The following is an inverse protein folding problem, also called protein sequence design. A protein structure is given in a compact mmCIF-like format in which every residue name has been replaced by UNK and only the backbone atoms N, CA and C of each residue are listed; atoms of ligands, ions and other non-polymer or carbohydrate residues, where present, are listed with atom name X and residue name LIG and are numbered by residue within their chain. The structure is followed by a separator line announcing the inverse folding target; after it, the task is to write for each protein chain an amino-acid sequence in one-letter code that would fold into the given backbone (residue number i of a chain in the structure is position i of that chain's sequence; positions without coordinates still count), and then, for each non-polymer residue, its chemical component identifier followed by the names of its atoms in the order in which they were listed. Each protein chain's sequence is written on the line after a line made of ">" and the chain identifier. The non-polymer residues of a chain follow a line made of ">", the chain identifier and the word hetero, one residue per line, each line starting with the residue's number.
data_IF_570728902343
#
_entry.id   IF_570728902343
#
_cell.length_a   1.000
_cell.length_b   1.000
_cell.length_c   1.000
_cell.angle_alpha   90.00
_cell.angle_beta   90.00
_cell.angle_gamma   90.00
#
_symmetry.space_group_name_H-M   'P 1'
#
loop_
_entity.id
_entity.type
_entity.pdbx_description
1 polymer ?
#
# COMPACT_ATOMS: atom_id res chain seq x y z
N UNK A 1 20.74 -2.82 12.80
CA UNK A 1 21.18 -2.30 11.71
C UNK A 1 22.66 -2.92 11.61
N UNK A 2 22.92 -4.58 10.58
CA UNK A 2 23.93 -5.05 10.35
C UNK A 2 25.23 -3.89 10.13
N UNK A 3 25.75 -3.46 10.07
CA UNK A 3 27.42 -3.03 9.95
C UNK A 3 27.73 -3.35 9.16
N UNK A 4 27.98 -3.30 7.68
CA UNK A 4 28.84 -4.08 6.85
C UNK A 4 30.67 -3.83 7.10
N UNK A 5 31.08 -5.08 7.48
CA UNK A 5 32.88 -5.09 7.46
C UNK A 5 33.16 -4.28 6.89
N UNK A 6 33.82 -3.38 6.76
CA UNK A 6 34.57 -2.59 5.42
C UNK A 6 36.15 -3.63 4.93
N UNK A 7 35.71 -4.79 5.68
CA UNK A 7 37.35 -5.54 5.45
C UNK A 7 37.18 -6.58 4.82
N UNK A 8 35.96 -6.89 4.07
CA UNK A 8 35.80 -8.05 2.85
C UNK A 8 35.38 -7.72 1.75
N UNK A 9 36.05 -7.85 0.90
CA UNK A 9 35.73 -7.44 -0.68
C UNK A 9 34.20 -8.08 -0.94
N UNK A 10 33.57 -7.82 -1.84
CA UNK A 10 32.02 -7.96 -1.46
C UNK A 10 31.55 -8.03 -2.67
N UNK A 11 30.99 -8.59 -3.26
CA UNK A 11 30.10 -8.86 -4.51
C UNK A 11 28.95 -8.20 -4.46
N UNK A 12 28.27 -7.07 -5.92
CA UNK A 12 27.22 -6.41 -5.56
C UNK A 12 26.45 -6.76 -6.59
N UNK A 13 24.79 -7.28 -6.46
CA UNK A 13 24.19 -8.03 -7.09
C UNK A 13 22.75 -7.02 -7.16
N UNK A 14 22.49 -6.60 -8.38
CA UNK A 14 21.07 -6.51 -9.00
C UNK A 14 20.21 -7.02 -9.57
N UNK A 15 19.04 -7.41 -9.03
CA UNK A 15 18.03 -8.34 -9.56
C UNK A 15 17.02 -7.74 -10.07
N UNK A 16 16.78 -7.52 -11.61
CA UNK A 16 15.74 -7.19 -12.39
C UNK A 16 14.55 -8.54 -12.26
N UNK A 17 13.38 -8.42 -12.08
CA UNK A 17 12.88 -9.49 -11.85
C UNK A 17 11.54 -9.21 -13.38
N UNK A 18 11.55 -10.39 -13.63
CA UNK A 18 10.07 -10.64 -14.67
C UNK A 18 9.48 -11.85 -14.92
N UNK A 19 8.27 -11.94 -15.23
CA UNK A 19 7.49 -13.50 -15.25
C UNK A 19 8.27 -14.22 -15.58
N UNK A 20 9.49 -13.95 -16.96
CA UNK A 20 9.61 -15.14 -18.09
C UNK A 20 11.56 -15.24 -17.48
N UNK A 21 11.70 -14.30 -17.31
CA UNK A 21 13.59 -13.47 -17.54
C UNK A 21 14.07 -13.11 -16.05
N UNK A 22 14.77 -13.23 -15.30
CA UNK A 22 15.33 -12.72 -14.44
C UNK A 22 16.75 -12.03 -14.74
N UNK A 23 17.06 -10.97 -14.99
CA UNK A 23 18.22 -9.99 -15.34
C UNK A 23 19.25 -10.00 -14.04
N UNK A 24 20.26 -10.49 -13.96
CA UNK A 24 21.39 -10.27 -12.85
C UNK A 24 22.47 -9.49 -13.39
N UNK A 25 22.36 -8.51 -13.01
CA UNK A 25 23.82 -7.35 -12.35
C UNK A 25 24.86 -7.84 -11.42
N UNK A 26 25.62 -8.22 -11.95
CA UNK A 26 26.91 -8.50 -11.15
C UNK A 26 27.97 -7.53 -11.30
N UNK A 27 28.44 -6.71 -9.95
CA UNK A 27 29.70 -6.01 -9.89
C UNK A 27 30.98 -6.68 -8.82
N UNK A 28 31.45 -7.12 -9.15
CA UNK A 28 32.37 -8.43 -8.97
C UNK A 28 34.00 -7.67 -8.64
N UNK A 29 34.50 -7.16 -6.96
CA UNK A 29 35.80 -6.88 -6.42
C UNK A 29 36.67 -6.87 -7.70
N UNK A 30 37.67 -5.93 -8.18
CA UNK A 30 39.01 -6.16 -8.85
C UNK A 30 38.26 -6.60 -10.35
N UNK A 31 37.02 -6.49 -10.98
CA UNK A 31 36.87 -6.19 -12.26
C UNK A 31 36.12 -4.86 -12.46
N UNK A 32 36.24 -3.92 -13.92
CA UNK A 32 35.94 -2.93 -14.04
C UNK A 32 33.96 -2.59 -14.42
N UNK A 33 33.66 -3.66 -15.06
CA UNK A 33 32.41 -3.67 -15.60
C UNK A 33 31.32 -4.69 -15.24
N UNK A 34 30.68 -4.47 -15.16
CA UNK A 34 29.39 -5.57 -14.19
C UNK A 34 28.97 -6.54 -15.21
N UNK A 35 29.11 -7.36 -14.37
CA UNK A 35 28.75 -8.69 -15.64
C UNK A 35 27.06 -9.19 -15.54
N UNK A 36 26.20 -9.31 -16.97
CA UNK A 36 25.14 -9.30 -16.79
C UNK A 36 24.70 -10.71 -17.18
N UNK A 37 23.53 -11.95 -15.96
CA UNK A 37 23.34 -12.97 -16.50
C UNK A 37 21.91 -13.33 -16.75
N UNK A 38 21.72 -14.02 -17.22
CA UNK A 38 20.10 -13.85 -17.67
C UNK A 38 19.93 -15.61 -16.97
N UNK A 39 18.64 -15.60 -16.09
CA UNK A 39 18.22 -16.83 -15.04
C UNK A 39 16.47 -16.39 -15.81
N UNK A 40 15.81 -18.36 -16.10
CA UNK A 40 14.62 -17.65 -16.22
C UNK A 40 14.16 -17.84 -14.73
N UNK A 41 13.25 -16.80 -15.27
CA UNK A 41 12.03 -16.37 -13.99
C UNK A 41 11.14 -17.49 -13.28
N UNK A 42 12.08 -16.98 -11.72
CA UNK A 42 11.40 -18.10 -10.97
C UNK A 42 12.55 -19.37 -10.45
N UNK A 43 13.78 -19.22 -11.08
CA UNK A 43 14.61 -20.70 -11.33
C UNK A 43 15.67 -20.02 -9.92
N UNK A 44 15.13 -20.28 -8.53
CA UNK A 44 15.71 -20.07 -7.72
C UNK A 44 17.69 -21.02 -7.19
N UNK A 45 17.17 -22.17 -8.07
CA UNK A 45 18.66 -23.02 -8.13
C UNK A 45 19.62 -22.46 -8.86
N UNK A 46 19.08 -22.05 -10.29
CA UNK A 46 20.28 -21.58 -10.84
C UNK A 46 20.71 -19.99 -10.61
N UNK A 47 20.26 -18.92 -9.85
CA UNK A 47 19.92 -18.07 -9.19
C UNK A 47 21.18 -18.51 -7.82
N UNK A 48 21.22 -18.84 -7.17
CA UNK A 48 22.33 -19.40 -6.33
C UNK A 48 23.09 -20.19 -6.62
N UNK A 49 23.06 -21.14 -7.40
CA UNK A 49 24.07 -21.80 -8.16
C UNK A 49 24.98 -20.65 -8.69
N UNK A 50 24.48 -19.92 -9.76
CA UNK A 50 25.09 -18.17 -9.85
C UNK A 50 26.32 -17.47 -9.06
N UNK A 51 25.32 -17.27 -7.41
CA UNK A 51 25.65 -16.37 -6.55
C UNK A 51 27.07 -17.06 -6.29
N UNK A 52 26.92 -18.90 -5.64
CA UNK A 52 27.61 -19.46 -5.48
C UNK A 52 29.17 -19.48 -6.11
N UNK A 53 28.85 -19.55 -7.37
CA UNK A 53 29.94 -19.51 -8.36
C UNK A 53 30.89 -18.16 -8.93
N UNK A 54 30.27 -17.05 -8.73
CA UNK A 54 30.49 -15.82 -8.45
C UNK A 54 31.43 -15.43 -7.53
N UNK A 55 30.77 -16.22 -6.12
CA UNK A 55 31.72 -16.39 -5.02
C UNK A 55 33.40 -17.22 -4.70
N UNK A 56 32.92 -18.41 -5.42
CA UNK A 56 34.44 -19.25 -5.38
C UNK A 56 35.42 -18.20 -6.35
N UNK A 57 34.78 -18.14 -7.68
CA UNK A 57 35.58 -17.29 -8.39
C UNK A 57 36.54 -15.82 -7.84
N UNK A 58 35.78 -15.30 -7.17
CA UNK A 58 36.06 -14.35 -6.66
C UNK A 58 37.03 -14.36 -5.41
N UNK A 59 36.72 -15.46 -4.25
CA UNK A 59 37.52 -15.90 -3.54
C UNK A 59 38.60 -16.67 -4.11
N UNK A 60 38.92 -16.88 -4.83
CA UNK A 60 40.14 -17.95 -5.60
C UNK A 60 40.92 -16.54 -5.75
N UNK A 61 40.55 -15.51 -6.65
CA UNK A 61 41.23 -14.82 -7.28
C UNK A 61 41.85 -13.93 -6.57
N UNK A 62 41.09 -13.17 -5.31
CA UNK A 62 41.26 -12.46 -3.76
C UNK A 62 42.16 -12.67 -3.11
N UNK A 63 42.11 -14.07 -2.63
CA UNK A 63 42.80 -15.15 -1.58
C UNK A 63 42.22 -14.38 -0.55
N UNK A 64 40.43 -14.43 -0.51
CA UNK A 64 39.18 -14.02 0.57
C UNK A 64 38.07 -14.35 0.44
N UNK A 65 37.63 -14.64 2.02
CA UNK A 65 36.35 -14.33 1.91
C UNK A 65 35.21 -12.98 1.02
N UNK A 66 34.61 -13.48 0.50
CA UNK A 66 33.83 -12.91 -0.01
C UNK A 66 31.86 -12.76 0.52
N UNK A 67 31.74 -11.77 0.51
CA UNK A 67 30.72 -10.82 0.95
C UNK A 67 29.61 -10.81 -0.09
N UNK A 68 28.49 -11.41 -0.04
CA UNK A 68 27.50 -10.72 -1.10
C UNK A 68 26.19 -10.23 -0.80
N UNK A 69 26.66 -9.01 -1.92
CA UNK A 69 24.90 -8.16 -1.28
C UNK A 69 24.05 -7.95 -2.44
N UNK A 70 23.24 -7.81 -1.91
CA UNK A 70 22.16 -7.92 -3.18
C UNK A 70 20.68 -7.06 -3.38
N UNK A 71 20.17 -6.75 -4.38
CA UNK A 71 19.04 -5.88 -4.30
C UNK A 71 18.19 -6.16 -5.85
N UNK A 72 16.82 -5.92 -5.54
CA UNK A 72 16.03 -5.70 -6.15
C UNK A 72 14.85 -4.67 -6.16
N UNK A 73 13.87 -4.60 -6.60
CA UNK A 73 13.01 -3.25 -6.52
C UNK A 73 11.80 -4.13 -6.17
N UNK A 74 10.98 -3.23 -5.28
CA UNK A 74 9.55 -3.77 -4.80
C UNK A 74 8.74 -3.78 -5.81
N UNK A 75 8.07 -4.66 -6.12
CA UNK A 75 7.27 -4.94 -7.41
C UNK A 75 6.09 -6.38 -7.15
N UNK A 76 5.80 -7.06 -8.24
CA UNK A 76 4.89 -8.01 -8.11
C UNK A 76 4.99 -8.90 -7.52
N UNK A 77 6.19 -9.73 -7.41
CA UNK A 77 6.82 -10.40 -7.17
C UNK A 77 6.90 -10.69 -5.66
N UNK A 78 6.66 -9.57 -4.68
CA UNK A 78 6.61 -9.44 -3.51
C UNK A 78 7.84 -9.99 -2.48
N UNK A 79 8.00 -10.45 -1.94
CA UNK A 79 8.80 -10.65 -0.59
C UNK A 79 9.51 -11.81 -0.47
N UNK A 80 9.13 -12.98 -1.35
CA UNK A 80 9.29 -14.23 -0.90
C UNK A 80 10.98 -14.71 -1.25
N UNK A 81 11.54 -13.92 -2.20
CA UNK A 81 12.82 -14.06 -3.01
C UNK A 81 13.60 -13.46 -1.90
N UNK A 82 13.31 -12.09 -1.60
CA UNK A 82 14.43 -11.99 0.10
C UNK A 82 14.60 -12.69 1.04
N UNK A 83 13.72 -12.90 1.57
CA UNK A 83 13.55 -14.36 2.39
C UNK A 83 14.29 -15.31 2.08
N UNK A 84 14.28 -15.86 1.22
CA UNK A 84 14.88 -16.90 0.31
C UNK A 84 16.61 -16.48 0.38
N UNK A 85 16.49 -15.33 -0.29
CA UNK A 85 18.34 -15.37 -0.30
C UNK A 85 18.84 -14.85 0.99
N UNK A 86 18.10 -14.13 1.98
CA UNK A 86 18.25 -13.92 3.59
C UNK A 86 18.71 -16.09 4.18
N UNK A 87 17.63 -16.53 3.94
CA UNK A 87 18.04 -17.58 4.50
C UNK A 87 19.45 -18.32 4.37
N UNK A 88 20.15 -17.82 2.48
CA UNK A 88 20.89 -18.50 2.24
C UNK A 88 22.30 -17.53 2.13
N UNK A 89 21.99 -16.61 3.61
CA UNK A 89 23.38 -15.83 3.80
C UNK A 89 23.38 -14.77 2.91
N UNK A 90 23.13 -14.51 2.23
CA UNK A 90 23.33 -13.28 1.28
C UNK A 90 22.32 -12.24 1.70
N UNK A 91 22.91 -10.93 1.78
CA UNK A 91 22.31 -9.78 2.31
C UNK A 91 21.73 -8.95 1.36
N UNK A 92 20.02 -8.93 1.29
CA UNK A 92 19.73 -8.62 0.39
C UNK A 92 18.28 -7.27 0.96
N UNK A 93 18.67 -6.35 -0.21
CA UNK A 93 17.95 -5.38 0.15
C UNK A 93 16.41 -5.37 -1.10
N UNK A 94 15.59 -4.83 -0.59
CA UNK A 94 14.46 -4.54 -1.43
C UNK A 94 14.42 -2.54 -1.58
N UNK A 95 14.62 -2.54 -2.81
CA UNK A 95 14.48 -1.06 -3.24
C UNK A 95 13.05 -0.62 -2.95
N UNK A 96 12.83 0.88 -2.73
CA UNK A 96 11.38 1.56 -3.27
C UNK A 96 11.34 2.31 -4.62
N UNK A 97 10.63 1.73 -5.65
CA UNK A 97 10.44 2.28 -6.96
C UNK A 97 10.73 3.59 -6.74
N UNK A 98 9.51 4.68 -6.43
CA UNK A 98 9.55 5.96 -6.63
C UNK A 98 11.02 7.01 -5.48
N UNK A 99 11.57 5.90 -5.51
CA UNK A 99 12.61 6.41 -4.19
C UNK A 99 13.90 6.41 -5.39
N UNK A 100 13.87 5.81 -6.24
CA UNK A 100 15.18 5.96 -7.25
C UNK A 100 15.18 7.28 -7.67
N UNK A 101 16.15 7.31 -8.16
CA UNK A 101 16.85 8.86 -8.84
C UNK A 101 16.97 8.30 -10.04
N UNK A 102 15.95 8.74 -10.70
CA UNK A 102 16.07 8.45 -12.15
C UNK A 102 16.54 9.05 -13.25
N UNK A 103 17.98 9.17 -13.71
CA UNK A 103 18.65 10.02 -14.65
C UNK A 103 17.56 10.41 -16.26
N UNK A 104 17.33 11.88 -16.00
CA UNK A 104 16.42 12.35 -16.68
C UNK A 104 17.09 12.30 -18.31
N UNK A 105 18.13 12.81 -18.40
CA UNK A 105 18.62 12.59 -19.85
C UNK A 105 18.24 11.14 -20.74
N UNK A 106 18.06 9.61 -19.61
CA UNK A 106 17.62 8.44 -19.93
C UNK A 106 16.50 8.12 -20.34
N UNK A 107 15.25 9.04 -19.90
CA UNK A 107 13.88 9.10 -19.63
C UNK A 107 13.27 8.35 -20.53
N UNK A 108 13.74 8.17 -22.25
CA UNK A 108 12.87 7.37 -23.28
C UNK A 108 13.40 6.23 -23.56
N UNK A 109 14.49 5.87 -23.19
CA UNK A 109 15.03 4.33 -23.02
C UNK A 109 15.23 3.59 -21.60
N UNK A 110 14.10 2.65 -21.62
CA UNK A 110 13.55 1.62 -20.73
C UNK A 110 14.34 0.42 -21.33
N UNK A 111 14.84 -0.54 -20.66
CA UNK A 111 15.58 -1.58 -21.16
C UNK A 111 15.80 -2.59 -19.58
N UNK A 112 15.93 -3.75 -19.31
CA UNK A 112 16.00 -4.36 -18.27
C UNK A 112 17.56 -4.47 -17.94
N UNK A 113 18.45 -4.32 -18.92
CA UNK A 113 19.74 -4.17 -18.87
C UNK A 113 19.93 -2.33 -17.75
N UNK A 114 19.69 -1.51 -18.77
CA UNK A 114 19.19 -0.34 -17.97
C UNK A 114 19.06 -0.34 -16.55
N UNK A 115 17.99 -0.93 -16.34
CA UNK A 115 17.22 -0.89 -14.92
C UNK A 115 18.30 -1.79 -13.86
N UNK A 116 18.50 -3.06 -14.46
CA UNK A 116 19.45 -3.62 -13.23
C UNK A 116 20.95 -2.90 -12.97
N UNK A 117 21.63 -2.26 -14.32
CA UNK A 117 23.09 -1.70 -13.88
C UNK A 117 22.02 -0.34 -13.23
N UNK A 118 21.14 0.24 -13.14
CA UNK A 118 20.67 1.19 -12.58
C UNK A 118 20.17 1.35 -11.37
N UNK A 119 20.01 -0.01 -10.66
CA UNK A 119 19.98 -0.36 -9.04
C UNK A 119 20.82 -0.52 -8.72
N UNK A 120 22.12 -1.91 -9.51
CA UNK A 120 23.80 -1.99 -9.24
C UNK A 120 24.65 -0.29 -8.78
N UNK A 121 24.49 0.29 -9.60
CA UNK A 121 24.76 2.05 -8.75
C UNK A 121 23.89 2.07 -7.62
N UNK A 122 22.82 2.60 -7.18
CA UNK A 122 22.00 2.66 -6.70
C UNK A 122 22.09 2.13 -5.35
N UNK A 123 22.42 0.63 -5.17
CA UNK A 123 22.94 0.09 -4.26
C UNK A 123 24.32 0.27 -3.33
N UNK A 124 25.26 0.37 -4.71
CA UNK A 124 26.91 0.84 -4.30
C UNK A 124 26.70 2.23 -3.68
N UNK A 125 26.04 3.39 -3.90
CA UNK A 125 26.05 4.64 -3.40
C UNK A 125 25.20 4.34 -1.91
N UNK A 126 24.29 3.62 -2.11
CA UNK A 126 23.47 3.45 -0.31
C UNK A 126 24.85 2.79 0.58
N UNK A 127 25.10 1.65 0.30
CA UNK A 127 26.26 0.96 0.94
C UNK A 127 27.40 1.90 1.38
N UNK A 128 27.78 2.81 0.70
CA UNK A 128 28.86 3.80 0.82
C UNK A 128 28.55 5.07 1.84
N UNK A 129 27.16 5.00 2.29
CA UNK A 129 26.73 6.05 3.07
C UNK A 129 25.69 7.18 2.18
N UNK A 130 25.60 6.96 1.04
CA UNK A 130 24.61 7.91 0.69
C UNK A 130 23.35 7.66 0.67
N UNK A 131 22.72 7.39 1.70
CA UNK A 131 21.44 6.66 1.89
C UNK A 131 19.97 7.93 1.32
N UNK A 132 20.43 9.12 0.51
CA UNK A 132 19.63 9.93 -0.19
C UNK A 132 19.49 9.27 -1.59
N UNK A 133 20.02 8.02 -2.13
CA UNK A 133 20.02 7.50 -3.48
C UNK A 133 18.66 6.85 -3.47
N UNK A 134 18.17 5.97 -2.53
CA UNK A 134 16.94 5.46 -3.00
C UNK A 134 16.79 4.81 -0.94
N UNK A 135 15.51 4.73 -0.73
CA UNK A 135 14.83 4.40 0.55
C UNK A 135 14.66 2.81 0.16
N UNK A 136 15.04 1.94 1.38
CA UNK A 136 14.84 0.86 1.35
C UNK A 136 13.72 0.18 1.63
N UNK A 137 13.10 -0.81 1.59
CA UNK A 137 11.57 -1.49 1.92
C UNK A 137 12.09 -2.22 3.16
N UNK A 138 11.70 -1.93 4.05
CA UNK A 138 10.88 -2.65 5.32
C UNK A 138 10.44 -4.18 4.51
N UNK A 139 10.91 -5.24 4.97
CA UNK A 139 10.23 -6.43 4.44
C UNK A 139 9.47 -7.14 5.56
N UNK A 140 8.25 -7.34 4.89
CA UNK A 140 7.44 -7.34 6.20
C UNK A 140 7.56 -9.23 6.78
N UNK A 141 7.37 -9.42 7.68
CA UNK A 141 7.67 -10.69 8.07
C UNK A 141 6.25 -11.63 7.44
N UNK A 142 6.38 -12.98 7.02
CA UNK A 142 5.13 -13.46 6.27
C UNK A 142 3.96 -13.66 7.39
N UNK A 143 3.92 -13.48 8.40
CA UNK A 143 2.68 -12.92 9.34
C UNK A 143 2.13 -11.41 9.10
N UNK A 144 2.74 -11.17 8.96
CA UNK A 144 2.34 -9.53 8.56
C UNK A 144 1.83 -9.17 7.07
N UNK A 145 2.58 -9.93 6.48
CA UNK A 145 2.25 -10.11 4.73
C UNK A 145 1.09 -10.73 4.91
N UNK A 146 0.65 -11.57 5.40
CA UNK A 146 -0.62 -12.36 5.64
C UNK A 146 -1.24 -11.64 5.74
N UNK A 147 -1.35 -10.99 7.32
CA UNK A 147 -2.29 -10.04 7.83
C UNK A 147 -2.96 -9.00 7.38
N UNK A 148 -2.00 -8.37 5.91
CA UNK A 148 -2.52 -7.33 5.18
C UNK A 148 -3.69 -8.47 4.12
N UNK A 149 -3.83 -9.53 3.92
CA UNK A 149 -4.72 -10.14 2.47
C UNK A 149 -6.42 -9.70 3.02
N UNK A 150 -6.67 -9.77 4.35
CA UNK A 150 -7.89 -9.88 4.72
C UNK A 150 -8.51 -8.07 4.57
N UNK A 151 -7.94 -7.32 4.79
CA UNK A 151 -8.53 -5.99 4.36
C UNK A 151 -8.08 -5.89 2.84
N UNK A 152 -7.26 -6.31 1.98
CA UNK A 152 -7.02 -5.86 0.63
C UNK A 152 -8.19 -6.55 -0.26
N UNK A 153 -8.53 -7.59 0.21
CA UNK A 153 -9.26 -8.64 -0.27
C UNK A 153 -10.89 -8.30 0.01
N UNK A 154 -11.57 -7.68 1.26
CA UNK A 154 -12.42 -6.72 1.38
C UNK A 154 -12.51 -6.06 0.48
N UNK A 155 -11.18 -4.87 0.31
CA UNK A 155 -11.36 -3.60 -0.87
C UNK A 155 -12.22 -4.22 -1.96
N UNK A 156 -11.29 -5.44 -2.33
CA UNK A 156 -11.23 -5.65 -3.86
C UNK A 156 -12.44 -5.85 -4.04
N UNK A 157 -13.35 -6.90 -3.25
CA UNK A 157 -14.77 -7.11 -3.32
C UNK A 157 -15.67 -5.85 -3.01
N UNK A 158 -15.18 -4.84 -2.24
CA UNK A 158 -16.13 -4.25 -2.38
C UNK A 158 -16.27 -2.97 -3.29
N UNK A 159 -14.59 -2.95 -4.54
CA UNK A 159 -14.95 -2.23 -5.74
C UNK A 159 -16.02 -3.45 -6.37
N UNK A 160 -15.86 -5.01 -6.77
CA UNK A 160 -16.80 -5.97 -7.34
C UNK A 160 -17.92 -5.23 -6.98
N UNK A 161 -18.22 -5.39 -5.64
CA UNK A 161 -19.76 -4.77 -5.31
C UNK A 161 -20.29 -3.71 -6.04
N UNK A 162 -19.61 -2.51 -6.24
CA UNK A 162 -19.98 -1.19 -6.79
C UNK A 162 -19.94 -1.27 -8.29
N UNK A 163 -19.05 -2.28 -9.16
CA UNK A 163 -18.89 -2.03 -10.28
C UNK A 163 -19.99 -3.19 -10.74
N UNK A 164 -20.58 -4.16 -9.90
CA UNK A 164 -21.60 -4.77 -10.26
C UNK A 164 -23.49 -4.06 -10.14
N UNK A 165 -23.58 -3.20 -9.22
CA UNK A 165 -24.65 -2.34 -9.00
C UNK A 165 -24.44 -1.17 -9.89
N UNK A 166 -23.31 -0.44 -10.68
CA UNK A 166 -23.42 0.55 -11.53
C UNK A 166 -23.66 0.00 -12.93
N UNK A 167 -23.02 -1.48 -12.94
CA UNK A 167 -23.61 -2.36 -14.23
C UNK A 167 -25.17 -1.85 -14.54
N UNK A 168 -25.48 -2.63 -12.88
CA UNK A 168 -27.16 -2.53 -12.80
C UNK A 168 -27.89 -1.72 -13.75
N UNK A 169 -27.59 -0.46 -12.43
CA UNK A 169 -27.81 0.97 -13.11
C UNK A 169 -27.73 1.48 -14.18
N UNK A 170 -26.74 1.26 -15.44
CA UNK A 170 -26.25 1.33 -16.16
C UNK A 170 -27.64 0.91 -17.35
N UNK A 171 -27.25 -0.26 -17.07
CA UNK A 171 -28.76 -1.24 -18.27
C UNK A 171 -29.80 -1.00 -18.05
N UNK A 172 -30.43 -0.29 -16.38
CA UNK A 172 -31.87 0.29 -16.65
C UNK A 172 -32.03 1.51 -16.81
N UNK A 173 -31.10 2.40 -17.15
CA UNK A 173 -31.02 3.98 -17.54
C UNK A 173 -31.23 4.23 -19.38
N UNK A 174 -30.92 2.87 -19.58
CA UNK A 174 -30.76 2.80 -20.82
C UNK A 174 -31.84 2.07 -21.66
N UNK A 175 -33.26 1.95 -20.56
CA UNK A 175 -34.55 1.65 -20.40
C UNK A 175 -35.25 2.57 -20.09
N UNK A 176 -35.10 4.07 -19.46
CA UNK A 176 -35.27 5.23 -19.46
C UNK A 176 -35.48 5.03 -17.41
N UNK A 177 -35.40 3.96 -17.19
CA UNK A 177 -35.93 3.16 -15.50
C UNK A 177 -34.94 3.70 -14.68
N UNK A 178 -34.99 4.61 -13.70
CA UNK A 178 -34.29 5.26 -12.97
C UNK A 178 -34.43 4.83 -11.32
N UNK A 179 -35.22 3.78 -11.23
CA UNK A 179 -34.60 2.97 -9.68
C UNK A 179 -34.48 1.56 -9.60
N UNK A 180 -33.23 1.37 -9.30
CA UNK A 180 -32.78 0.00 -8.71
C UNK A 180 -33.76 -0.72 -8.12
N UNK A 181 -34.29 -1.88 -8.37
CA UNK A 181 -34.30 -3.06 -7.67
C UNK A 181 -33.81 -3.29 -6.47
N UNK A 182 -34.61 -3.19 -5.47
CA UNK A 182 -34.18 -3.93 -3.77
C UNK A 182 -33.68 -5.30 -3.73
N UNK A 183 -33.02 -5.59 -3.52
CA UNK A 183 -32.32 -6.87 -3.24
C UNK A 183 -33.04 -8.25 -2.88
N UNK A 184 -34.01 -7.13 -1.41
CA UNK A 184 -34.98 -8.10 -0.60
C UNK A 184 -36.08 -8.49 -1.66
N UNK A 185 -36.43 -7.30 -2.38
CA UNK A 185 -37.81 -7.70 -3.48
C UNK A 185 -37.87 -7.47 -4.44
N UNK A 186 -36.21 -8.29 -5.15
CA UNK A 186 -36.17 -8.04 -6.55
C UNK A 186 -37.21 -8.52 -7.49
N UNK A 187 -37.68 -9.76 -7.22
CA UNK A 187 -38.62 -10.63 -8.26
C UNK A 187 -39.75 -9.83 -8.37
N UNK A 188 -40.60 -9.17 -6.95
CA UNK A 188 -41.99 -8.25 -7.22
C UNK A 188 -41.01 -6.92 -8.26
N UNK A 189 -40.30 -5.88 -7.17
CA UNK A 189 -39.81 -4.96 -8.34
C UNK A 189 -39.20 -5.13 -9.49
N UNK A 190 -38.70 -5.65 -9.84
CA UNK A 190 -38.41 -5.96 -11.23
C UNK A 190 -39.66 -6.15 -11.76
N UNK A 191 -40.44 -7.16 -11.77
CA UNK A 191 -41.84 -7.41 -12.17
C UNK A 191 -43.05 -6.18 -12.71
N UNK A 192 -42.76 -4.72 -11.31
CA UNK A 192 -43.53 -3.61 -11.49
C UNK A 192 -42.67 -2.91 -12.41
N UNK A 193 -41.82 -2.95 -12.86
CA UNK A 193 -40.99 -2.17 -13.34
C UNK A 193 -41.34 -2.05 -15.26
N UNK A 194 -41.16 -1.00 -15.54
CA UNK A 194 -42.06 -0.69 -17.29
C UNK A 194 -40.45 0.39 -17.58
N UNK A 195 -40.55 0.44 -18.98
CA UNK A 195 -39.16 1.05 -19.56
C UNK A 195 -39.92 1.98 -19.54
N UNK A 196 -39.33 3.17 -20.10
CA UNK A 196 -39.55 4.75 -19.99
C UNK A 196 -40.71 5.05 -21.37
N UNK A 197 -40.61 4.16 -22.38
CA UNK A 197 -42.03 4.04 -23.09
C UNK A 197 -42.89 3.26 -22.88
N UNK A 198 -43.19 2.57 -21.56
CA UNK A 198 -44.03 2.18 -21.03
C UNK A 198 -44.62 0.08 -21.20
N UNK A 199 -42.94 -0.76 -21.58
CA UNK A 199 -43.31 -1.51 -22.40
C UNK A 199 -42.14 -2.89 -20.99
N UNK A 200 -42.56 -3.82 -20.93
CA UNK A 200 -41.66 -4.54 -20.18
C UNK A 200 -40.60 -4.53 -20.39
N UNK A 201 -39.71 -4.99 -19.55
CA UNK A 201 -38.03 -5.27 -19.67
C UNK A 201 -37.70 -6.13 -20.37
N UNK A 202 -37.09 -6.15 -21.57
CA UNK A 202 -36.97 -7.11 -22.47
C UNK A 202 -36.24 -8.33 -21.88
N UNK A 203 -36.46 -9.19 -22.35
CA UNK A 203 -36.44 -10.78 -22.38
C UNK A 203 -34.52 -10.97 -21.64
N UNK A 204 -33.51 -10.72 -22.52
CA UNK A 204 -32.53 -10.70 -22.56
C UNK A 204 -31.90 -9.98 -21.33
N UNK A 205 -32.91 -8.73 -21.12
CA UNK A 205 -31.94 -7.52 -20.28
C UNK A 205 -32.00 -7.85 -18.57
N UNK A 206 -33.66 -8.69 -18.36
CA UNK A 206 -33.98 -9.49 -17.46
C UNK A 206 -33.09 -10.19 -17.18
N UNK A 207 -32.64 -11.53 -17.83
CA UNK A 207 -31.91 -12.44 -17.54
C UNK A 207 -30.49 -12.24 -17.50
N UNK A 208 -30.22 -10.78 -17.91
CA UNK A 208 -28.74 -10.26 -17.22
C UNK A 208 -28.90 -9.91 -16.04
N UNK A 209 -29.97 -8.97 -15.75
CA UNK A 209 -30.21 -8.03 -14.65
C UNK A 209 -30.22 -9.54 -13.22
N UNK A 210 -30.89 -10.54 -13.54
CA UNK A 210 -30.87 -11.43 -12.60
C UNK A 210 -29.16 -12.35 -12.56
N UNK A 211 -28.23 -12.20 -13.22
CA UNK A 211 -27.15 -12.75 -13.07
C UNK A 211 -26.37 -12.27 -12.64
N UNK A 212 -26.59 -10.29 -12.65
CA UNK A 212 -26.20 -9.61 -11.71
C UNK A 212 -26.10 -10.03 -10.33
N UNK A 213 -27.06 -9.78 -9.85
CA UNK A 213 -28.57 -9.49 -8.70
C UNK A 213 -27.23 -11.08 -7.79
N UNK A 214 -27.20 -12.18 -8.59
CA UNK A 214 -26.88 -13.43 -7.94
C UNK A 214 -25.24 -13.36 -7.90
N UNK A 215 -23.96 -12.91 -8.57
CA UNK A 215 -23.23 -11.98 -8.34
C UNK A 215 -23.46 -11.21 -7.56
N UNK A 216 -24.00 -10.10 -7.54
CA UNK A 216 -24.13 -9.12 -6.25
C UNK A 216 -24.06 -10.08 -5.02
N UNK A 217 -25.19 -10.68 -4.75
CA UNK A 217 -25.36 -11.55 -3.15
C UNK A 217 -23.95 -12.09 -2.96
N UNK A 218 -23.37 -12.91 -4.07
CA UNK A 218 -22.23 -13.52 -3.50
C UNK A 218 -21.07 -12.93 -2.99
N UNK A 219 -20.70 -11.92 -3.70
CA UNK A 219 -20.12 -10.47 -3.62
C UNK A 219 -20.26 -10.11 -1.94
N UNK A 220 -21.63 -10.21 -1.53
CA UNK A 220 -22.13 -9.32 -0.27
C UNK A 220 -21.81 -10.57 0.90
N UNK A 221 -21.36 -11.69 0.65
CA UNK A 221 -22.03 -12.69 1.64
C UNK A 221 -19.98 -13.19 1.68
N UNK A 222 -19.45 -12.77 0.70
CA UNK A 222 -17.99 -12.73 0.20
C UNK A 222 -17.19 -11.88 1.54
N UNK A 223 -17.90 -10.57 1.37
CA UNK A 223 -17.70 -9.40 1.88
C UNK A 223 -17.99 -9.72 3.89
N UNK A 224 -18.79 -10.59 3.88
CA UNK A 224 -19.25 -10.61 5.37
C UNK A 224 -18.22 -11.31 6.02
N UNK A 225 -17.84 -12.69 5.02
CA UNK A 225 -16.64 -14.19 5.41
C UNK A 225 -15.61 -13.02 6.02
N UNK A 226 -15.18 -12.29 4.71
CA UNK A 226 -14.02 -11.86 5.23
C UNK A 226 -13.72 -10.78 6.44
N UNK A 227 -15.13 -10.25 6.53
CA UNK A 227 -14.83 -9.35 7.80
C UNK A 227 -14.89 -10.22 8.92
N UNK A 228 -16.00 -11.38 9.02
CA UNK A 228 -16.22 -11.93 10.50
C UNK A 228 -14.92 -13.15 10.66
N UNK A 229 -14.21 -13.11 9.71
CA UNK A 229 -12.44 -13.68 9.71
C UNK A 229 -11.63 -12.27 10.41
N UNK A 230 -11.50 -11.34 9.76
CA UNK A 230 -11.10 -10.29 10.81
C UNK A 230 -11.28 -9.80 11.89
N UNK A 231 -12.47 -10.30 11.91
CA UNK A 231 -12.75 -10.17 13.67
C UNK A 231 -13.03 -10.92 14.79
N UNK A 232 -12.78 -12.03 14.39
CA UNK A 232 -12.63 -13.47 14.68
C UNK A 232 -11.07 -13.32 15.08
N UNK A 233 -10.10 -13.31 14.10
CA UNK A 233 -8.93 -12.80 14.45
C UNK A 233 -8.54 -12.28 15.27
N UNK A 234 -8.88 -10.69 15.70
CA UNK A 234 -9.08 -9.86 16.58
C UNK A 234 -9.24 -10.27 18.28
N UNK A 235 -10.15 -11.76 18.13
CA UNK A 235 -10.57 -12.23 19.07
C UNK A 235 -9.81 -13.28 19.51
N UNK A 236 -8.88 -13.43 18.96
CA UNK A 236 -8.06 -14.96 19.22
C UNK A 236 -6.69 -14.99 19.68
N UNK A 237 -6.52 -13.53 19.16
CA UNK A 237 -4.54 -13.23 19.15
C UNK A 237 -4.89 -11.55 20.23
N UNK A 238 -5.59 -11.61 21.61
CA UNK A 238 -5.71 -10.19 22.33
C UNK A 238 -4.37 -9.65 22.49
N UNK A 239 -3.39 -10.83 22.66
CA UNK A 239 -2.12 -10.20 23.13
C UNK A 239 -1.06 -9.52 21.70
N UNK A 240 -1.66 -9.67 20.46
CA UNK A 240 -1.22 -8.85 18.85
C UNK A 240 -0.76 -7.42 19.82
N UNK A 241 0.10 -7.21 19.24
CA UNK A 241 0.44 -5.58 19.45
C UNK A 241 -0.45 -4.58 18.11
N UNK A 242 -0.95 -5.83 17.10
CA UNK A 242 -1.81 -5.05 15.83
C UNK A 242 -3.20 -5.10 16.48
N UNK A 243 -3.70 -5.80 16.95
CA UNK A 243 -5.20 -6.20 17.78
C UNK A 243 -5.00 -4.65 18.43
N UNK A 244 -4.07 -4.57 19.49
CA UNK A 244 -4.47 -3.58 20.59
C UNK A 244 -4.34 -2.65 19.99
N UNK A 245 -3.59 -1.89 19.31
CA UNK A 245 -3.47 -0.80 17.73
C UNK A 245 -5.40 -0.63 16.93
N UNK A 246 -5.70 -2.06 16.48
CA UNK A 246 -7.01 -1.76 15.91
C UNK A 246 -7.83 -1.79 17.01
N UNK A 247 -8.12 -2.26 18.53
CA UNK A 247 -8.80 -2.00 19.47
C UNK A 247 -8.72 -0.67 19.88
N UNK A 248 -7.79 0.20 19.96
CA UNK A 248 -7.85 1.10 20.36
C UNK A 248 -8.02 2.39 19.33
N UNK A 249 -7.91 2.35 18.33
CA UNK A 249 -8.08 2.63 16.91
C UNK A 249 -9.78 2.95 17.08
N UNK A 250 -10.69 1.61 16.97
CA UNK A 250 -12.10 1.66 17.22
C UNK A 250 -12.57 2.00 18.04
N UNK A 251 -12.50 2.33 19.45
CA UNK A 251 -12.86 2.96 20.34
C UNK A 251 -13.01 4.76 19.91
N UNK A 252 -12.39 4.95 19.05
CA UNK A 252 -12.32 6.44 18.47
C UNK A 252 -13.71 6.57 17.54
N UNK A 253 -14.71 7.35 17.86
CA UNK A 253 -16.00 7.34 17.41
C UNK A 253 -16.12 8.21 15.87
N UNK A 254 -16.23 7.01 14.87
CA UNK A 254 -15.94 7.62 13.67
C UNK A 254 -15.21 6.53 13.06
N UNK A 255 -14.75 6.17 13.55
CA UNK A 255 -13.32 5.00 13.32
C UNK A 255 -13.70 3.61 13.34
N UNK A 256 -14.29 3.17 12.43
CA UNK A 256 -14.40 1.94 12.13
C UNK A 256 -13.22 0.53 12.10
N UNK A 257 -13.95 -0.60 12.73
CA UNK A 257 -12.78 -1.75 12.59
C UNK A 257 -11.93 -2.00 11.37
N UNK A 258 -12.67 -1.87 10.05
CA UNK A 258 -11.75 -1.92 8.78
C UNK A 258 -10.86 -0.69 8.34
N UNK A 259 -11.57 0.52 8.69
CA UNK A 259 -10.39 1.76 8.89
C UNK A 259 -8.55 1.21 9.64
N UNK A 260 -9.29 0.81 11.22
CA UNK A 260 -8.56 0.63 12.09
C UNK A 260 -7.27 -0.64 11.89
N UNK A 261 -8.08 -1.43 11.04
CA UNK A 261 -7.26 -2.57 10.43
C UNK A 261 -6.25 -1.77 9.54
N UNK A 262 -7.06 -1.34 8.48
CA UNK A 262 -6.27 -0.74 6.77
C UNK A 262 -4.70 0.17 8.08
N UNK A 263 -5.04 0.93 8.52
CA UNK A 263 -4.00 1.89 9.34
C UNK A 263 -3.12 1.29 10.13
N UNK A 264 -3.52 0.14 10.92
CA UNK A 264 -2.96 -0.60 11.81
C UNK A 264 -2.14 -1.42 10.59
N UNK A 265 -2.17 -1.85 9.97
CA UNK A 265 -1.68 -3.34 8.98
C UNK A 265 -1.09 -2.56 7.70
N UNK A 266 -1.19 -1.28 7.11
CA UNK A 266 -0.23 -0.49 6.42
C UNK A 266 0.14 0.10 6.45
N UNK A 267 0.44 0.60 7.98
CA UNK A 267 0.71 1.71 8.16
C UNK A 267 1.98 2.02 9.71
N UNK A 268 0.77 1.19 10.59
CA UNK A 268 1.16 1.55 12.29
C UNK A 268 1.72 -0.13 12.52
N UNK A 269 2.34 -1.10 11.61
CA UNK A 269 3.12 -2.37 11.45
C UNK A 269 4.50 -1.65 11.95
N UNK A 270 4.68 -0.44 11.19
CA UNK A 270 6.16 0.38 11.23
C UNK A 270 6.66 0.90 12.36
N UNK A 271 7.83 1.38 13.02
CA UNK A 271 8.10 2.57 13.57
C UNK A 271 8.49 3.18 12.80
N UNK A 272 8.44 4.59 13.28
CA UNK A 272 8.81 6.29 12.60
C UNK A 272 9.23 6.90 13.51
N UNK A 273 10.58 7.50 12.92
CA UNK A 273 10.96 8.35 13.62
C UNK A 273 10.81 9.70 14.37
N UNK A 274 9.52 10.52 13.24
CA UNK A 274 8.84 11.09 13.07
C UNK A 274 7.76 11.36 12.31
N UNK A 275 6.95 12.63 12.61
CA UNK A 275 5.76 12.84 11.79
C UNK A 275 6.18 13.27 10.35
N UNK A 276 7.32 13.63 10.49
CA UNK A 276 7.46 14.27 8.65
C UNK A 276 7.75 12.19 7.70
N UNK A 277 8.36 11.38 8.28
CA UNK A 277 8.61 9.96 8.00
C UNK A 277 7.26 9.56 7.56
N UNK A 278 6.16 9.28 8.42
CA UNK A 278 4.96 8.92 8.35
C UNK A 278 4.19 9.40 7.48
N UNK A 279 4.02 11.08 7.11
CA UNK A 279 2.93 11.80 6.28
C UNK A 279 3.95 11.19 4.86
N UNK A 280 5.36 11.02 4.63
CA UNK A 280 5.71 10.71 3.40
C UNK A 280 6.02 9.19 3.30
N UNK A 281 5.64 8.57 3.70
CA UNK A 281 5.58 7.04 3.62
C UNK A 281 3.89 6.91 3.29
N UNK A 282 2.31 7.36 3.73
CA UNK A 282 1.16 7.58 3.13
C UNK A 282 1.53 8.49 1.85
N UNK A 283 2.34 9.66 1.50
CA UNK A 283 2.47 10.31 0.30
C UNK A 283 1.39 11.52 0.63
N UNK A 284 1.31 12.02 1.27
CA UNK A 284 0.60 12.97 1.81
C UNK A 284 1.17 14.88 2.47
N UNK A 285 2.34 14.44 2.23
CA UNK A 285 2.98 15.45 2.12
C UNK A 285 3.83 16.19 1.06
N UNK A 286 3.52 17.66 1.70
CA UNK A 286 3.40 18.68 -0.09
C UNK A 286 4.70 18.65 -0.81
N UNK A 287 4.40 18.67 -1.76
CA UNK A 287 5.53 18.76 -2.82
C UNK A 287 6.05 20.80 -2.79
N UNK A 288 7.53 21.02 -2.03
CA UNK A 288 7.42 22.72 -2.43
C UNK A 288 7.88 22.73 -3.42
N UNK A 289 7.71 23.91 -4.13
CA UNK A 289 8.49 24.42 -5.65
C UNK A 289 8.89 25.37 -5.00
N UNK A 290 10.11 25.93 -4.94
CA UNK A 290 11.23 26.82 -4.77
C UNK A 290 11.96 27.23 -6.14
N UNK A 291 11.57 28.48 -6.70
CA UNK A 291 12.56 28.79 -7.90
C UNK A 291 12.32 30.52 -8.26
N UNK A 292 13.66 30.63 -7.82
CA UNK A 292 13.49 32.67 -7.49
C UNK A 292 12.75 33.22 -6.16
N UNK A 293 11.65 33.98 -6.90
CA UNK A 293 11.01 34.97 -6.27
C UNK A 293 9.40 33.70 -5.67
N UNK A 294 9.37 32.38 -6.10
CA UNK A 294 8.24 31.67 -6.45
C UNK A 294 8.39 30.66 -5.39
N UNK A 295 7.36 31.09 -3.89
CA UNK A 295 7.53 29.68 -2.58
C UNK A 295 6.51 29.45 -2.84
N UNK A 296 5.82 28.24 -2.96
CA UNK A 296 4.43 27.49 -2.97
C UNK A 296 4.78 26.19 -3.21
N UNK A 297 3.39 25.21 -2.34
CA UNK A 297 3.54 23.96 -2.23
C UNK A 297 2.57 23.57 -3.81
N UNK A 298 3.07 22.81 -4.39
CA UNK A 298 2.66 21.88 -5.29
C UNK A 298 1.48 20.98 -4.53
N UNK A 299 1.15 19.80 -5.70
CA UNK A 299 0.24 19.00 -4.68
C UNK A 299 0.84 18.27 -3.90
N UNK A 300 0.24 17.13 -3.38
CA UNK A 300 1.11 16.24 -2.51
C UNK A 300 1.96 15.65 -3.25
N UNK A 301 2.87 14.48 -2.84
CA UNK A 301 3.77 13.78 -3.12
C UNK A 301 3.17 12.34 -4.26
N UNK A 302 2.31 11.76 -3.53
CA UNK A 302 1.75 10.75 -3.97
C UNK A 302 1.91 9.12 -4.37
N UNK A 303 3.60 9.86 -3.57
CA UNK A 303 4.89 8.29 -3.57
C UNK A 303 4.50 7.83 -1.74
N UNK A 304 4.72 6.54 -1.89
CA UNK A 304 4.28 5.88 -0.56
C UNK A 304 2.90 4.82 -1.20
N UNK A 305 2.43 5.05 0.37
CA UNK A 305 1.25 3.59 0.34
C UNK A 305 -0.01 4.00 -0.64
N UNK A 306 -0.53 4.42 -1.65
CA UNK A 306 -2.08 4.81 -2.12
C UNK A 306 -3.27 4.40 -1.35
N UNK A 307 -3.25 2.86 -0.55
CA UNK A 307 -3.95 2.60 0.05
C UNK A 307 -4.24 3.55 1.35
N UNK A 308 -3.06 3.19 2.15
CA UNK A 308 -3.17 4.24 3.28
C UNK A 308 -3.46 5.78 2.96
N UNK A 309 -3.15 6.43 1.76
CA UNK A 309 -3.48 7.77 1.54
C UNK A 309 -5.04 8.05 1.13
N UNK A 310 -5.93 6.75 0.59
CA UNK A 310 -7.35 6.87 0.28
C UNK A 310 -7.59 6.77 1.31
N UNK A 311 -7.58 6.02 2.31
CA UNK A 311 -8.18 5.63 3.36
C UNK A 311 -8.13 6.58 4.57
N UNK A 312 -7.07 7.50 4.67
CA UNK A 312 -6.56 9.08 5.37
C UNK A 312 -7.63 9.97 5.00
N UNK A 313 -7.60 9.99 3.42
CA UNK A 313 -8.15 10.97 3.05
C UNK A 313 -9.93 10.83 2.86
N UNK A 314 -10.55 9.87 2.90
CA UNK A 314 -11.70 9.26 3.43
C UNK A 314 -12.12 9.21 4.99
N UNK A 315 -11.19 8.97 5.78
CA UNK A 315 -11.34 9.00 7.53
C UNK A 315 -11.33 10.55 7.71
N UNK A 316 -10.56 11.63 7.14
CA UNK A 316 -10.77 12.81 7.26
C UNK A 316 -12.45 13.79 7.12
N UNK A 317 -12.98 13.55 6.17
CA UNK A 317 -14.15 13.25 5.93
C UNK A 317 -15.17 12.79 7.00
N UNK A 318 -14.84 11.49 7.56
CA UNK A 318 -15.68 11.14 8.53
C UNK A 318 -15.65 11.51 9.66
N UNK A 319 -13.89 12.10 9.70
CA UNK A 319 -13.74 13.03 11.49
C UNK A 319 -14.79 14.18 11.09
N UNK A 320 -14.79 15.00 10.05
CA UNK A 320 -15.76 16.54 10.41
C UNK A 320 -16.57 16.09 10.38
N UNK A 321 -17.89 14.50 10.14
CA UNK A 321 -19.09 14.10 10.50
C UNK A 321 -19.18 13.59 11.91
N UNK A 322 -18.27 12.95 12.36
CA UNK A 322 -18.51 12.10 14.02
C UNK A 322 -17.52 12.80 15.47
N UNK A 323 -16.67 13.97 14.43
CA UNK A 323 -15.53 14.45 16.02
C UNK A 323 -15.80 15.88 15.75
N UNK A 324 -16.64 17.08 15.40
CA UNK A 324 -17.08 18.39 14.70
C UNK A 324 -16.70 19.04 16.05
N UNK A 325 -16.55 18.60 17.32
CA UNK A 325 -16.05 18.96 18.23
C UNK A 325 -14.47 19.20 18.59
N UNK A 326 -13.88 18.43 17.77
CA UNK A 326 -12.38 18.53 18.15
C UNK A 326 -11.48 19.57 17.65
N UNK A 327 -10.90 19.27 18.09
CA UNK A 327 -9.29 20.61 17.42
C UNK A 327 -9.39 20.26 15.85
N UNK A 328 -9.01 19.34 15.51
CA UNK A 328 -8.43 19.14 14.27
C UNK A 328 -10.25 19.59 13.44
N UNK A 329 -11.08 19.46 13.86
CA UNK A 329 -12.25 19.70 13.21
C UNK A 329 -12.38 21.27 13.13
N UNK A 330 -12.08 22.02 14.18
CA UNK A 330 -12.32 22.79 14.46
C UNK A 330 -11.62 23.85 13.51
N UNK A 331 -10.18 23.67 13.88
CA UNK A 331 -8.55 24.08 12.50
C UNK A 331 -9.43 23.74 11.03
N UNK A 332 -10.33 22.56 10.56
CA UNK A 332 -10.67 22.89 9.70
C UNK A 332 -11.56 23.85 9.18
N UNK A 333 -12.75 24.22 10.23
CA UNK A 333 -13.63 24.91 9.97
C UNK A 333 -12.99 26.30 9.38
N UNK A 334 -12.14 26.88 10.93
CA UNK A 334 -11.11 28.02 10.64
C UNK A 334 -10.70 28.48 9.06
N UNK A 335 -9.54 27.15 8.70
CA UNK A 335 -9.24 27.29 7.35
C UNK A 335 -9.28 27.42 6.10
N UNK A 336 -11.09 26.54 6.24
CA UNK A 336 -12.42 26.36 5.02
C UNK A 336 -12.67 28.05 4.79
N UNK A 337 -13.73 28.07 6.55
CA UNK A 337 -14.34 29.33 6.39
C UNK A 337 -15.07 28.95 5.04
N UNK A 338 -15.97 30.14 4.68
CA UNK A 338 -17.09 30.11 3.38
C UNK A 338 -16.23 29.31 2.06
N UNK A 339 -15.75 28.98 2.11
CA UNK A 339 -14.61 28.67 0.53
C UNK A 339 -14.79 27.29 0.40
N UNK A 340 -15.43 27.35 -0.71
CA UNK A 340 -15.64 25.71 -1.60
C UNK A 340 -14.53 25.19 -2.28
N UNK A 341 -15.18 24.23 -3.14
CA UNK A 341 -14.51 23.76 -4.25
C UNK A 341 -13.00 22.98 -3.99
N UNK A 342 -12.49 23.83 -4.66
CA UNK A 342 -10.46 23.49 -4.70
C UNK A 342 -9.99 23.70 -3.04
N UNK A 343 -10.63 24.99 -2.80
CA UNK A 343 -9.33 25.21 -1.32
C UNK A 343 -10.19 23.93 -0.27
N UNK A 344 -11.16 23.73 -0.32
CA UNK A 344 -11.64 22.62 1.30
C UNK A 344 -10.86 21.18 0.47
N UNK A 345 -11.07 21.24 -0.42
CA UNK A 345 -10.16 19.76 -0.95
C UNK A 345 -8.84 19.52 -1.21
N UNK A 346 -7.91 20.86 -0.86
CA UNK A 346 -6.87 20.90 -0.53
C UNK A 346 -6.87 20.74 1.15
N UNK A 347 -8.06 21.49 2.05
CA UNK A 347 -7.62 21.65 3.08
C UNK A 347 -8.21 20.73 3.80
N UNK A 348 -8.97 19.14 3.23
CA UNK A 348 -8.83 18.17 4.15
C UNK A 348 -7.89 16.94 3.62
N UNK A 349 -7.51 17.10 2.71
CA UNK A 349 -5.82 16.54 2.60
C UNK A 349 -4.98 16.78 3.57
N UNK A 350 -5.18 17.99 4.09
CA UNK A 350 -4.32 18.93 5.49
C UNK A 350 -4.74 17.92 6.37
N UNK A 351 -6.19 18.13 6.43
CA UNK A 351 -6.18 17.37 7.98
C UNK A 351 -6.41 16.30 7.65
N UNK A 352 -6.32 15.37 6.53
CA UNK A 352 -5.70 13.90 6.24
C UNK A 352 -4.41 13.36 7.09
N UNK A 353 -3.42 14.76 6.99
CA UNK A 353 -2.23 14.57 7.12
C UNK A 353 -1.90 14.64 8.71
N UNK A 354 -2.24 15.49 9.39
CA UNK A 354 -2.87 16.03 11.21
C UNK A 354 -3.68 14.95 11.88
N UNK A 355 -4.42 14.44 11.30
CA UNK A 355 -5.61 13.22 11.30
C UNK A 355 -4.53 12.47 11.57
N UNK A 356 -3.55 11.54 10.63
CA UNK A 356 -2.59 10.89 10.69
C UNK A 356 -1.33 10.59 11.96
N UNK A 357 -1.12 12.12 11.86
CA UNK A 357 0.40 12.09 12.86
C UNK A 357 -0.87 11.79 14.12
N UNK A 358 -1.69 12.37 14.68
CA UNK A 358 -2.42 12.56 15.25
C UNK A 358 -2.89 11.09 15.92
N UNK A 359 -3.33 10.68 15.11
CA UNK A 359 -3.88 9.07 15.49
C UNK A 359 -2.28 8.11 16.01
N UNK A 360 -1.51 8.17 15.08
CA UNK A 360 -0.33 7.49 15.20
C UNK A 360 0.28 7.64 16.67
N UNK A 361 0.26 9.25 17.03
CA UNK A 361 0.57 9.15 18.10
C UNK A 361 -0.06 8.70 19.43
N UNK A 362 -0.95 8.21 18.88
CA UNK A 362 -2.21 7.72 20.09
C UNK A 362 -2.18 6.32 20.13
N UNK A 363 -1.70 5.79 18.56
CA UNK A 363 -1.60 3.98 18.59
C UNK A 363 0.10 3.81 19.70
N UNK A 364 0.88 4.56 19.63
CA UNK A 364 2.31 4.74 21.01
C UNK A 364 2.19 5.35 21.56
N UNK A 365 1.22 6.42 22.14
CA UNK A 365 1.38 7.08 23.38
C UNK A 365 0.45 6.86 24.21
N UNK A 366 -0.91 6.29 23.92
CA UNK A 366 -1.80 6.00 24.56
C UNK A 366 -2.97 8.05 24.42
N UNK A 367 -2.21 8.81 24.03
CA UNK A 367 -2.65 10.05 23.93
C UNK A 367 -3.22 10.40 22.68
N UNK A 368 -5.26 10.81 23.32
CA UNK A 368 -5.99 11.05 22.85
C UNK A 368 -6.11 12.24 22.06
N UNK A 369 -6.71 12.19 20.61
CA UNK A 369 -6.33 13.88 19.82
C UNK A 369 -7.49 14.74 20.37
N UNK A 370 -7.04 16.29 20.78
CA UNK A 370 -7.68 16.58 21.41
C UNK A 370 -8.99 16.85 21.37
N UNK A 371 -10.23 16.88 21.87
CA UNK A 371 -11.72 17.13 22.09
C UNK A 371 -12.22 15.71 21.19
N UNK A 372 -11.42 14.71 21.02
CA UNK A 372 -11.88 14.00 20.07
C UNK A 372 -12.66 12.70 21.24
N UNK A 373 -14.47 12.57 20.78
CA UNK A 373 -14.75 11.59 21.10
C UNK A 373 -14.40 10.02 21.45
N UNK A 374 -14.44 9.32 22.49
CA UNK A 374 -14.38 7.81 22.68
C UNK A 374 -15.55 6.79 22.74
N UNK A 375 -15.80 6.39 22.11
CA UNK A 375 -16.91 5.08 22.24
C UNK A 375 -16.65 4.86 23.75
N UNK A 376 -18.06 4.92 24.68
CA UNK A 376 -18.04 4.11 26.10
C UNK A 376 -18.04 2.53 25.48
N UNK A 377 -16.95 1.95 26.78
CA UNK A 377 -17.22 0.37 26.66
C UNK A 377 -18.33 0.10 26.71
N UNK A 378 -19.11 -0.83 25.77
CA UNK A 378 -20.01 -1.33 25.60
C UNK A 378 -19.59 -2.56 26.55
N UNK A 379 -20.29 -2.58 27.99
CA UNK A 379 -20.10 -3.55 28.59
C UNK A 379 -20.34 -4.58 28.53
N UNK A 380 -20.51 -5.77 27.36
CA UNK A 380 -21.19 -7.17 27.76
C UNK A 380 -20.85 -7.42 28.79
N UNK A 381 -22.49 -7.39 29.25
CA UNK A 381 -23.19 -7.94 30.81
C UNK A 381 -22.39 -9.49 30.20
N UNK A 382 -21.95 -10.52 31.40
CA UNK A 382 -22.04 -11.62 31.37
C UNK A 382 -23.44 -12.48 31.53
#
# INVERSE_FOLDING_TARGET
>A
MQTIDTVNPTILLAIELSASTWLVAARVPGLEKPHLHRIDGGDTAALLALISSLQARAARRLDATISVVCCFEAGRDGFWLHRLLTAHGVVCHVLEPTSILVNRRARRAKTDRLDAEGMLRVLAAYLRGDHQTCSMVRVPTPEEEDAKRTHREREKLVQEKLRIENRIEALLFTQGIRKRPSLRSWERDLAALRTGDGREIPRHLRAELDRLRRRLIMTLELIREVEAERDQAAKTKPQDQACHKIAALSRIRGIGENFAAVLTREVFYRSFDNRRQIASYVGITPMPYQSGGMDRDRRISRAGNPRARTTMIQLAWLWLRYQPGSELAEWFRERVGTLAGRTRRIAIVALARKLLIALWRYTETGVIPAGAEIRAEITVAA
#
